data_IF_177022629791
#
_entry.id   IF_177022629791
#
_cell.length_a   1.000
_cell.length_b   1.000
_cell.length_c   1.000
_cell.angle_alpha   90.00
_cell.angle_beta   90.00
_cell.angle_gamma   90.00
#
_symmetry.space_group_name_H-M   'P 1'
#
loop_
_entity.id
_entity.type
_entity.pdbx_description
1 polymer ?
#
# COMPACT_ATOMS: atom_id res chain seq x y z
N UNK A 1 -3.16 -13.24 17.04
CA UNK A 1 -4.31 -13.37 16.30
C UNK A 1 -3.86 -12.28 15.16
N UNK A 2 -3.98 -11.02 15.34
CA UNK A 2 -3.34 -9.68 14.42
C UNK A 2 -2.21 -10.39 13.90
N UNK A 3 -0.88 -10.63 14.61
CA UNK A 3 0.26 -11.10 14.09
C UNK A 3 0.18 -12.44 12.77
N UNK A 4 -0.47 -13.43 13.53
CA UNK A 4 -0.99 -14.19 12.21
C UNK A 4 -1.58 -14.07 11.41
N UNK A 5 -2.40 -12.98 11.06
CA UNK A 5 -2.79 -12.31 9.98
C UNK A 5 -2.05 -11.56 9.05
N UNK A 6 -1.05 -10.76 10.01
CA UNK A 6 -0.13 -9.57 9.29
C UNK A 6 1.37 -10.50 8.61
N UNK A 7 1.54 -12.39 9.13
CA UNK A 7 2.29 -12.86 8.31
C UNK A 7 1.41 -13.56 7.01
N UNK A 8 0.37 -13.43 7.46
CA UNK A 8 -0.42 -14.12 6.34
C UNK A 8 -0.48 -13.60 5.04
N UNK A 9 -0.38 -12.16 5.51
CA UNK A 9 -1.35 -10.58 4.32
C UNK A 9 0.32 -10.56 3.88
N UNK A 10 1.62 -10.67 4.52
CA UNK A 10 2.65 -10.39 4.21
C UNK A 10 3.41 -11.62 3.02
N UNK A 11 3.68 -13.09 3.71
CA UNK A 11 3.78 -14.15 2.95
C UNK A 11 3.58 -15.14 2.30
N UNK A 12 1.71 -14.69 2.15
CA UNK A 12 1.61 -16.34 2.32
C UNK A 12 0.49 -15.78 1.33
N UNK A 13 0.29 -15.17 0.52
CA UNK A 13 -1.05 -14.44 -0.50
C UNK A 13 -0.32 -14.27 -1.85
N UNK A 14 -1.60 -14.50 -2.54
CA UNK A 14 -1.34 -14.57 -4.43
C UNK A 14 -1.03 -13.40 -4.82
N UNK A 15 -0.89 -12.57 -4.08
CA UNK A 15 -0.88 -11.18 -4.42
C UNK A 15 0.81 -10.67 -4.82
N UNK A 16 0.91 -10.50 -5.91
CA UNK A 16 2.86 -10.36 -6.07
C UNK A 16 3.17 -9.62 -5.58
N UNK A 17 4.63 -9.92 -4.45
CA UNK A 17 4.97 -9.08 -3.51
C UNK A 17 4.96 -7.43 -4.05
N UNK A 18 5.60 -7.15 -5.33
CA UNK A 18 5.69 -5.70 -6.26
C UNK A 18 4.41 -5.19 -5.53
N UNK A 19 3.25 -5.77 -6.17
CA UNK A 19 1.68 -5.25 -5.56
C UNK A 19 1.55 -4.88 -4.53
N UNK A 20 1.91 -5.82 -3.72
CA UNK A 20 1.16 -5.90 -2.20
C UNK A 20 2.08 -4.63 -1.38
N UNK A 21 3.30 -4.95 -1.56
CA UNK A 21 4.16 -3.48 -1.00
C UNK A 21 4.19 -2.17 -1.74
N UNK A 22 3.55 -2.14 -2.58
CA UNK A 22 3.00 -0.69 -3.63
C UNK A 22 2.12 -0.58 -3.00
N UNK A 23 1.19 -1.34 -2.64
CA UNK A 23 -0.46 -1.12 -1.94
C UNK A 23 -0.02 -0.35 -0.62
N UNK A 24 0.99 -1.03 -0.27
CA UNK A 24 1.47 -0.85 1.24
C UNK A 24 1.63 0.71 1.25
N UNK A 25 1.98 1.17 0.21
CA UNK A 25 3.18 2.09 0.79
C UNK A 25 1.72 3.57 -0.08
N UNK A 26 0.94 2.91 -0.65
CA UNK A 26 -0.61 3.99 -0.96
C UNK A 26 -1.13 4.37 0.04
N UNK A 27 -1.43 3.09 0.84
CA UNK A 27 -1.56 3.10 2.20
C UNK A 27 -0.93 3.98 3.37
N UNK A 28 0.39 3.78 3.51
CA UNK A 28 1.33 4.89 4.10
C UNK A 28 1.16 5.91 4.09
N UNK A 29 1.16 6.54 2.54
CA UNK A 29 0.75 7.98 2.48
C UNK A 29 -0.70 8.37 2.66
N UNK A 30 -1.47 7.89 2.44
CA UNK A 30 -2.66 7.96 2.74
C UNK A 30 -3.30 8.43 4.31
N UNK A 31 -2.51 7.55 4.58
CA UNK A 31 -2.63 7.58 6.37
C UNK A 31 -1.73 8.71 7.13
N UNK A 32 -0.97 9.11 6.45
CA UNK A 32 0.44 9.72 6.22
C UNK A 32 1.07 8.86 7.86
N UNK A 33 1.51 7.57 7.70
CA UNK A 33 1.50 6.83 8.33
C UNK A 33 3.43 6.82 8.74
N UNK A 34 4.35 7.23 8.83
CA UNK A 34 5.47 7.52 9.02
C UNK A 34 6.27 6.52 9.20
N UNK A 35 6.21 5.50 10.42
CA UNK A 35 7.14 4.62 10.76
C UNK A 35 6.40 3.22 9.42
N UNK A 36 5.28 3.39 9.00
CA UNK A 36 4.97 2.18 7.93
C UNK A 36 5.46 2.62 6.39
N UNK A 37 5.56 3.82 6.24
CA UNK A 37 6.38 4.45 4.83
C UNK A 37 8.07 4.00 4.83
N UNK A 38 8.55 3.88 6.32
CA UNK A 38 9.97 4.32 6.52
C UNK A 38 10.28 2.69 6.32
N UNK A 39 9.25 1.71 7.17
CA UNK A 39 9.68 0.26 6.87
C UNK A 39 9.40 0.03 5.84
N UNK A 40 8.46 0.14 4.77
CA UNK A 40 7.92 -0.68 3.93
C UNK A 40 8.74 -0.33 2.66
N UNK A 41 9.23 1.00 2.77
CA UNK A 41 10.38 1.49 1.35
C UNK A 41 11.40 0.71 0.95
N UNK A 42 12.35 -0.07 2.09
CA UNK A 42 13.35 -0.90 1.44
C UNK A 42 12.31 -2.12 0.82
N UNK A 43 11.98 -2.94 1.22
CA UNK A 43 10.76 -4.02 1.11
C UNK A 43 10.15 -3.62 -0.61
N UNK A 44 9.86 -2.55 -0.69
CA UNK A 44 9.15 -2.23 -1.99
C UNK A 44 10.03 -1.80 -3.07
N UNK A 45 11.46 -1.71 -3.00
CA UNK A 45 12.71 -1.44 -4.13
C UNK A 45 13.10 -2.82 -4.34
N UNK A 46 13.35 -3.87 -2.97
CA UNK A 46 13.42 -4.97 -3.15
C UNK A 46 12.44 -6.05 -3.76
N UNK A 47 11.24 -5.76 -3.55
CA UNK A 47 10.57 -6.44 -4.77
C UNK A 47 10.10 -5.86 -6.39
N UNK A 48 10.36 -4.59 -6.58
CA UNK A 48 11.04 -4.30 -7.87
C UNK A 48 9.92 -3.20 -8.08
N UNK A 49 9.53 -2.17 -6.82
CA UNK A 49 8.76 -1.22 -6.98
C UNK A 49 10.08 0.04 -7.50
N UNK A 50 10.01 0.83 -8.35
CA UNK A 50 11.05 1.52 -8.64
C UNK A 50 11.19 2.85 -8.38
N UNK A 51 12.56 3.80 -8.03
CA UNK A 51 12.28 4.76 -6.95
C UNK A 51 12.01 5.51 -7.39
N UNK A 52 11.74 6.00 -8.89
CA UNK A 52 10.91 7.06 -9.25
C UNK A 52 9.83 7.33 -9.04
N UNK A 53 8.82 6.00 -8.80
CA UNK A 53 7.11 5.00 -8.30
C UNK A 53 7.25 5.48 -7.11
N UNK A 54 8.19 5.52 -6.19
CA UNK A 54 8.35 5.72 -4.60
C UNK A 54 8.35 6.84 -4.46
N UNK A 55 9.13 7.76 -5.14
CA UNK A 55 9.01 9.40 -5.05
C UNK A 55 8.00 10.21 -5.64
N UNK A 56 7.16 9.46 -6.67
CA UNK A 56 5.99 9.81 -6.94
C UNK A 56 4.73 9.51 -6.28
N UNK A 57 4.80 8.15 -5.42
CA UNK A 57 3.54 7.72 -4.39
C UNK A 57 4.14 9.08 -3.22
N UNK A 58 5.34 9.35 -2.57
CA UNK A 58 5.50 9.91 -1.58
C UNK A 58 4.41 11.52 -2.07
N UNK A 59 4.75 11.65 -3.24
CA UNK A 59 4.22 12.70 -3.63
C UNK A 59 2.73 12.86 -4.04
N UNK A 60 2.26 11.86 -3.79
CA UNK A 60 0.47 11.34 -3.63
C UNK A 60 0.28 11.30 -5.00
N UNK A 61 0.76 10.55 -6.00
CA UNK A 61 0.77 10.53 -7.40
C UNK A 61 1.09 8.93 -7.62
N UNK A 62 1.22 8.46 -8.91
CA UNK A 62 1.72 7.73 -9.71
C UNK A 62 2.08 8.04 -11.17
N UNK A 63 3.42 7.58 -11.17
CA UNK A 63 3.81 8.30 -12.87
C UNK A 63 3.18 7.47 -13.78
N UNK A 64 3.28 8.03 -14.97
CA UNK A 64 2.26 7.53 -16.33
C UNK A 64 3.17 6.17 -16.88
N UNK A 65 4.33 6.80 -16.45
CA UNK A 65 5.53 4.87 -16.72
C UNK A 65 5.49 4.20 -15.59
N UNK A 66 4.55 3.86 -14.55
CA UNK A 66 3.99 2.90 -14.01
C UNK A 66 4.20 1.80 -14.21
N UNK A 67 4.08 0.50 -14.52
CA UNK A 67 3.47 -0.73 -14.84
C UNK A 67 1.68 -0.36 -14.91
N UNK A 68 1.08 -1.25 -15.69
CA UNK A 68 -0.53 -1.16 -15.69
C UNK A 68 -1.10 -1.37 -14.30
N UNK A 69 -0.48 -2.64 -14.05
CA UNK A 69 -0.68 -3.34 -12.93
C UNK A 69 -0.35 -2.70 -11.44
N UNK A 70 0.46 -1.74 -11.37
CA UNK A 70 0.84 -0.64 -10.27
C UNK A 70 -0.57 0.25 -10.75
N UNK A 71 -0.39 0.92 -11.83
CA UNK A 71 -1.83 2.21 -11.87
C UNK A 71 -2.88 1.43 -11.71
N UNK A 72 -3.32 -0.02 -11.91
CA UNK A 72 -4.27 -0.24 -11.37
C UNK A 72 -4.49 -0.57 -9.84
N UNK A 73 -3.73 -0.52 -9.44
CA UNK A 73 -3.89 -0.99 -8.04
C UNK A 73 -3.70 0.63 -7.06
N UNK A 74 -3.82 1.49 -7.89
CA UNK A 74 -3.47 3.08 -7.29
C UNK A 74 -4.57 3.31 -7.62
N UNK A 75 -5.24 3.19 -8.30
CA UNK A 75 -6.87 3.73 -8.71
C UNK A 75 -8.07 3.11 -7.97
N UNK A 76 -7.46 1.86 -7.49
CA UNK A 76 -8.42 1.06 -7.16
C UNK A 76 -8.51 1.50 -5.72
N UNK A 77 -7.25 1.64 -5.06
CA UNK A 77 -7.19 2.12 -3.57
C UNK A 77 -7.27 3.54 -3.40
N UNK A 78 -7.44 4.79 -4.60
CA UNK A 78 -8.03 5.96 -4.19
C UNK A 78 -9.44 6.16 -4.78
N UNK A 79 -10.34 5.36 -5.33
CA UNK A 79 -11.22 5.14 -5.55
C UNK A 79 -12.01 4.39 -4.40
N UNK A 80 -11.76 3.39 -3.84
CA UNK A 80 -11.83 2.83 -2.56
C UNK A 80 -11.82 4.21 -1.47
N UNK A 81 -11.20 4.83 -1.29
CA UNK A 81 -10.86 5.48 -0.22
C UNK A 81 -12.32 7.05 -0.05
N UNK A 82 -11.85 7.61 -1.25
CA UNK A 82 -12.45 8.87 -2.11
C UNK A 82 -14.14 8.25 -2.09
N UNK A 83 -14.62 7.23 -2.78
CA UNK A 83 -16.14 6.78 -2.57
C UNK A 83 -16.68 5.84 -1.42
N UNK A 84 -15.71 5.33 -0.81
CA UNK A 84 -15.70 4.04 0.16
C UNK A 84 -16.67 2.91 -0.53
N UNK A 85 -16.36 2.60 -1.60
CA UNK A 85 -16.70 1.70 -2.78
C UNK A 85 -15.72 1.74 -3.89
N UNK A 86 -15.77 0.48 -4.23
CA UNK A 86 -15.03 0.34 -6.18
C UNK A 86 -16.07 0.38 -7.69
N UNK A 87 -16.18 1.06 -8.10
CA UNK A 87 -16.90 0.93 -9.64
C UNK A 87 -16.53 -0.44 -10.53
N UNK A 88 -17.52 -0.59 -11.00
CA UNK A 88 -16.96 -1.70 -12.09
C UNK A 88 -16.06 -1.82 -12.62
N UNK A 89 -15.65 -0.23 -13.13
CA UNK A 89 -14.36 -0.31 -14.25
C UNK A 89 -12.93 -0.63 -13.47
N UNK A 90 -12.91 0.23 -12.06
CA UNK A 90 -11.63 -0.04 -11.34
C UNK A 90 -11.58 -1.60 -11.02
N UNK A 91 -12.70 -1.92 -10.49
CA UNK A 91 -12.79 -3.28 -10.06
C UNK A 91 -12.36 -4.42 -11.55
N UNK A 92 -12.32 -4.43 -12.57
CA UNK A 92 -12.30 -5.08 -13.73
C UNK A 92 -10.80 -4.96 -14.11
N UNK A 93 -10.35 -3.97 -14.00
CA UNK A 93 -8.74 -3.48 -14.18
C UNK A 93 -7.82 -4.38 -13.25
N UNK A 94 -8.19 -4.50 -11.73
CA UNK A 94 -7.33 -4.89 -11.02
C UNK A 94 -7.67 -6.46 -10.89
N UNK A 95 -9.12 -7.12 -11.01
CA UNK A 95 -9.21 -8.49 -11.19
C UNK A 95 -8.50 -9.07 -12.34
N UNK A 96 -8.28 -7.99 -13.60
CA UNK A 96 -7.93 -8.79 -14.40
C UNK A 96 -5.98 -9.03 -14.16
N UNK A 97 -5.65 -8.93 -13.39
CA UNK A 97 -4.38 -8.99 -12.64
C UNK A 97 -4.16 -10.44 -11.61
N UNK A 98 -5.23 -10.02 -10.62
CA UNK A 98 -5.19 -10.80 -9.36
C UNK A 98 -6.28 -11.88 -9.19
N UNK A 99 -7.11 -12.08 -10.36
CA UNK A 99 -8.61 -12.93 -10.09
C UNK A 99 -9.06 -13.19 -9.04
N UNK A 100 -10.00 -13.72 -8.64
CA UNK A 100 -10.98 -13.75 -7.74
C UNK A 100 -10.46 -13.95 -6.45
N UNK A 101 -9.39 -14.97 -6.33
CA UNK A 101 -8.82 -15.47 -4.91
C UNK A 101 -8.05 -14.07 -4.24
N UNK A 102 -7.15 -13.38 -5.61
CA UNK A 102 -6.29 -12.04 -5.16
C UNK A 102 -6.72 -11.05 -4.88
N UNK A 103 -7.92 -10.67 -5.70
CA UNK A 103 -9.19 -9.94 -5.30
C UNK A 103 -9.25 -9.82 -3.68
N UNK A 104 -9.56 -10.76 -2.85
CA UNK A 104 -9.50 -11.26 -1.45
C UNK A 104 -9.00 -10.90 -0.74
N UNK A 105 -7.72 -11.59 -0.84
CA UNK A 105 -6.69 -11.52 -0.29
C UNK A 105 -5.89 -9.72 -0.47
N UNK A 106 -6.24 -9.22 -1.38
CA UNK A 106 -5.65 -7.85 -1.65
C UNK A 106 -6.64 -7.14 -0.79
N UNK A 107 -7.83 -7.00 -0.12
CA UNK A 107 -8.64 -6.12 0.75
C UNK A 107 -8.14 -6.54 2.06
N UNK A 108 -8.09 -8.06 2.09
CA UNK A 108 -7.18 -8.64 3.56
C UNK A 108 -6.21 -7.57 3.81
N UNK A 109 -4.97 -7.38 2.71
CA UNK A 109 -4.02 -6.69 2.78
C UNK A 109 -4.00 -5.44 3.04
N UNK A 110 -4.88 -4.48 2.30
CA UNK A 110 -5.31 -3.06 2.83
C UNK A 110 -6.05 -2.96 3.70
N UNK A 111 -6.58 -3.82 4.65
CA UNK A 111 -7.72 -3.90 5.97
C UNK A 111 -6.70 -4.09 7.06
N UNK A 112 -5.40 -4.86 7.06
CA UNK A 112 -4.66 -5.37 7.89
C UNK A 112 -3.81 -3.83 7.81
N UNK A 113 -2.95 -3.08 6.44
CA UNK A 113 -2.22 -2.06 6.70
C UNK A 113 -2.83 -0.83 6.94
N UNK A 114 -4.28 -0.97 6.96
CA UNK A 114 -5.06 0.07 7.80
C UNK A 114 -5.25 -0.09 8.91
N UNK A 115 -5.11 -1.21 10.06
CA UNK A 115 -4.91 -1.37 11.27
C UNK A 115 -3.86 -0.92 11.49
N UNK A 116 -2.95 -1.38 10.84
CA UNK A 116 -1.29 -0.87 11.55
C UNK A 116 -1.07 0.89 11.20
N UNK A 117 -1.68 1.03 10.23
CA UNK A 117 -1.70 2.50 10.10
C UNK A 117 -2.30 3.48 11.49
N UNK A 118 -3.37 3.00 11.85
CA UNK A 118 -4.01 3.44 12.53
C UNK A 118 -3.60 3.37 13.87
N UNK A 119 -3.07 2.30 14.20
CA UNK A 119 -2.09 2.05 15.42
C UNK A 119 -0.80 2.92 15.64
N UNK A 120 -0.11 2.95 14.47
CA UNK A 120 0.92 3.79 14.52
C UNK A 120 0.67 4.80 14.72
N UNK A 121 -0.34 5.77 14.30
CA UNK A 121 -0.76 6.85 14.32
C UNK A 121 -0.87 7.24 15.86
N UNK A 122 -2.18 6.82 16.37
CA UNK A 122 -2.70 7.12 17.10
C UNK A 122 -0.97 7.24 18.56
N UNK A 123 -0.30 6.15 18.64
CA UNK A 123 0.72 5.69 19.43
C UNK A 123 1.76 6.41 19.15
N UNK A 124 1.66 7.58 17.43
CA UNK A 124 2.63 8.48 17.44
C UNK A 124 4.22 7.50 17.12
N UNK A 125 3.99 6.81 16.43
CA UNK A 125 4.75 5.65 16.02
C UNK A 125 5.73 6.18 14.93
N UNK A 126 6.91 7.01 15.20
CA UNK A 126 7.72 7.36 13.92
C UNK A 126 8.92 6.34 13.49
N UNK A 127 9.87 6.74 12.68
CA UNK A 127 11.00 6.40 12.33
C UNK A 127 11.80 6.55 13.65
N UNK A 128 13.07 5.60 13.52
CA UNK A 128 13.59 5.37 14.74
C UNK A 128 14.09 6.89 14.71
N UNK A 129 14.95 7.66 16.40
CA UNK A 129 15.40 8.82 16.30
C UNK A 129 16.80 8.97 15.51
N UNK A 130 16.75 10.24 14.89
CA UNK A 130 18.13 10.68 13.83
C UNK A 130 17.12 10.48 11.93
N UNK A 131 16.37 9.43 11.91
CA UNK A 131 15.78 9.21 10.47
C UNK A 131 14.96 10.38 10.32
N UNK A 132 14.73 10.98 9.06
CA UNK A 132 14.07 12.04 8.73
C UNK A 132 12.84 11.47 8.61
N UNK A 133 11.71 12.44 8.55
CA UNK A 133 10.26 11.87 8.51
C UNK A 133 9.88 11.74 7.43
N UNK A 134 9.15 10.63 6.31
CA UNK A 134 8.79 10.63 5.41
C UNK A 134 7.89 11.54 4.95
N UNK A 135 6.60 12.28 5.77
CA UNK A 135 6.01 13.07 5.62
C UNK A 135 5.57 14.17 6.39
N UNK A 136 5.47 15.77 6.01
CA UNK A 136 5.08 16.57 6.92
C UNK A 136 4.62 16.40 8.33
N UNK A 137 5.26 16.63 9.29
CA UNK A 137 4.23 17.04 10.33
C UNK A 137 3.21 17.95 10.50
N UNK A 138 1.52 17.44 10.52
CA UNK A 138 0.39 17.82 10.29
C UNK A 138 -0.46 17.96 10.75
#
# INVERSE_FOLDING_TARGET
LAQQLGGYCRLKTRVPPRLSEFAILVTAKLWRSQYEWFAHVPHAERAGVTPQTIKALRAGRVPKSAPKDERAVYDFIKELYRRKRVGDKAYARLHAFLGDDGMVEFVGILGYYVLIAMSLNVFRMGPPEGEPLPFPEG
#
